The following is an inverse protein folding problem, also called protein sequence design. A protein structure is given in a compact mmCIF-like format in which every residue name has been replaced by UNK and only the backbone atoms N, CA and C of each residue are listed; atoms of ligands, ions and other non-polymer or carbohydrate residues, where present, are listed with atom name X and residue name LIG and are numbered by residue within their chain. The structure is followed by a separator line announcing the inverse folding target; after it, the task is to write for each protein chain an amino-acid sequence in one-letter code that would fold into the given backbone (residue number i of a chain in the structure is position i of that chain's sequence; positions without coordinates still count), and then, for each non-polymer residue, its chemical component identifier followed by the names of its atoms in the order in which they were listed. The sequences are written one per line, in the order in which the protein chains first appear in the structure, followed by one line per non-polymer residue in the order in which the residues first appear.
data_IF_884548790376
#
_entry.id   IF_884548790376
#
_cell.length_a   1.000
_cell.length_b   1.000
_cell.length_c   1.000
_cell.angle_alpha   90.00
_cell.angle_beta   90.00
_cell.angle_gamma   90.00
#
_symmetry.space_group_name_H-M   'P 1'
#
loop_
_entity.id
_entity.type
_entity.pdbx_description
1 polymer ?
#
# COMPACT_ATOMS: atom_id res chain seq x y z
N UNK A 1 29.78 12.12 -40.82
CA UNK A 1 29.88 13.12 -39.41
C UNK A 1 29.09 12.41 -39.07
N UNK A 2 29.12 11.83 -37.26
CA UNK A 2 28.83 11.61 -36.95
C UNK A 2 28.49 12.30 -35.47
N UNK A 3 26.95 11.97 -35.53
CA UNK A 3 26.39 12.62 -34.11
C UNK A 3 26.18 11.43 -33.01
N UNK A 4 26.86 11.87 -31.86
CA UNK A 4 26.89 10.94 -30.43
C UNK A 4 25.62 11.84 -30.19
N UNK A 5 24.50 11.36 -29.97
CA UNK A 5 23.72 11.52 -28.95
C UNK A 5 23.94 10.99 -28.07
N UNK A 6 24.81 12.40 -27.09
CA UNK A 6 24.89 12.13 -25.50
C UNK A 6 23.72 11.94 -24.76
N UNK A 7 23.40 10.55 -24.20
CA UNK A 7 22.31 10.22 -22.88
C UNK A 7 22.82 10.73 -22.13
N UNK A 8 22.49 12.08 -21.33
CA UNK A 8 22.66 12.62 -19.89
C UNK A 8 21.90 11.57 -19.22
N UNK A 9 22.06 10.83 -17.89
CA UNK A 9 21.62 10.19 -17.26
C UNK A 9 20.45 11.03 -16.38
N UNK A 10 19.16 10.59 -16.35
CA UNK A 10 18.39 11.73 -15.48
C UNK A 10 18.33 10.16 -14.29
N UNK A 11 19.38 10.45 -13.16
CA UNK A 11 19.00 9.90 -12.16
C UNK A 11 17.63 10.76 -11.55
N UNK A 12 16.25 10.13 -11.33
CA UNK A 12 15.11 10.55 -10.46
C UNK A 12 14.33 9.18 -10.56
N UNK A 13 14.40 8.57 -9.22
CA UNK A 13 13.57 9.26 -8.41
C UNK A 13 12.35 8.56 -8.27
N UNK A 14 11.75 7.33 -7.83
CA UNK A 14 10.96 6.00 -7.66
C UNK A 14 10.09 6.49 -6.57
N UNK A 15 9.55 7.73 -6.16
CA UNK A 15 8.73 7.51 -4.63
C UNK A 15 8.04 8.95 -4.40
N UNK A 16 7.66 9.63 -5.82
CA UNK A 16 7.22 11.48 -5.89
C UNK A 16 5.54 11.10 -5.78
N UNK A 17 5.14 10.65 -4.22
CA UNK A 17 3.54 10.99 -3.91
C UNK A 17 3.14 12.83 -3.62
N UNK A 18 3.03 13.34 -4.71
CA UNK A 18 2.12 14.80 -4.89
C UNK A 18 1.14 14.67 -4.53
N UNK A 19 1.01 15.09 -2.85
CA UNK A 19 -0.43 15.97 -2.22
C UNK A 19 -0.98 16.75 -2.83
N UNK A 20 -1.62 17.18 -3.59
CA UNK A 20 -2.18 18.45 -3.66
C UNK A 20 -3.22 18.85 -2.73
N UNK A 21 -3.37 19.87 -2.15
CA UNK A 21 -4.39 20.87 -1.30
C UNK A 21 -5.61 20.92 -1.97
N UNK A 22 -7.23 21.02 -1.48
CA UNK A 22 -7.88 20.59 -2.01
C UNK A 22 -8.87 21.93 -0.33
N UNK A 23 -8.98 22.93 -0.35
CA UNK A 23 -9.78 23.36 0.41
C UNK A 23 -11.30 23.25 -0.11
N UNK A 24 -12.52 23.08 0.41
CA UNK A 24 -13.81 23.53 -0.46
C UNK A 24 -14.64 23.42 0.98
N UNK A 25 -15.44 24.35 1.69
CA UNK A 25 -16.77 24.77 2.46
C UNK A 25 -17.61 23.28 2.56
N UNK A 26 -17.92 23.41 4.29
CA UNK A 26 -19.00 23.64 5.09
C UNK A 26 -20.04 23.29 4.55
N UNK A 27 -21.27 21.95 4.54
CA UNK A 27 -22.46 21.87 3.95
C UNK A 27 -23.36 21.48 5.15
N UNK A 28 -24.05 21.75 5.96
CA UNK A 28 -24.74 21.38 7.09
C UNK A 28 -26.10 20.65 7.00
N UNK A 29 -26.77 20.30 7.61
CA UNK A 29 -27.96 19.48 7.69
C UNK A 29 -28.52 18.45 8.63
N UNK A 30 -28.58 17.81 9.61
CA UNK A 30 -29.00 16.99 10.99
C UNK A 30 -30.11 15.77 10.38
N UNK A 31 -30.25 14.80 11.33
CA UNK A 31 -31.53 14.67 12.29
C UNK A 31 -32.18 13.21 11.49
N UNK A 32 -32.00 12.26 12.42
CA UNK A 32 -33.01 11.56 13.20
C UNK A 32 -33.52 9.85 12.42
N UNK A 33 -33.14 9.03 13.82
CA UNK A 33 -33.73 8.17 14.14
C UNK A 33 -34.45 7.06 13.27
N UNK A 34 -34.02 5.75 13.53
CA UNK A 34 -35.17 4.60 14.00
C UNK A 34 -34.66 3.68 14.42
N UNK A 35 -34.17 2.88 15.76
CA UNK A 35 -34.06 1.64 16.38
C UNK A 35 -35.00 0.72 16.17
N UNK A 36 -34.98 -0.54 15.88
CA UNK A 36 -35.44 -1.51 16.02
C UNK A 36 -34.72 -2.57 16.43
N UNK A 37 -34.61 -3.65 17.81
CA UNK A 37 -34.00 -4.45 17.84
C UNK A 37 -34.36 -6.25 17.59
N UNK A 38 -33.84 -6.84 16.94
CA UNK A 38 -34.09 -8.24 16.96
C UNK A 38 -33.38 -9.68 16.81
N UNK A 39 -32.46 -10.13 17.73
CA UNK A 39 -32.86 -10.91 18.31
C UNK A 39 -32.17 -12.60 17.65
N UNK A 40 -30.98 -12.84 18.29
CA UNK A 40 -30.64 -14.13 18.42
C UNK A 40 -30.59 -15.45 17.62
N UNK A 41 -29.92 -15.92 17.06
CA UNK A 41 -29.69 -17.16 15.78
C UNK A 41 -28.54 -17.84 15.46
N UNK A 42 -27.85 -19.05 16.52
CA UNK A 42 -26.55 -19.36 16.98
C UNK A 42 -26.34 -19.88 15.53
N UNK A 43 -24.65 -20.28 15.54
CA UNK A 43 -23.85 -20.75 14.83
C UNK A 43 -22.26 -20.47 14.55
N UNK A 44 -21.57 -20.88 15.69
CA UNK A 44 -20.18 -20.94 15.43
C UNK A 44 -20.11 -22.32 14.35
N UNK A 45 -19.14 -21.07 13.67
CA UNK A 45 -18.17 -22.13 12.43
C UNK A 45 -16.68 -22.24 12.91
N UNK A 46 -16.66 -22.69 13.44
CA UNK A 46 -15.27 -23.17 13.74
C UNK A 46 -14.38 -22.78 12.92
N UNK A 47 -13.59 -21.90 12.71
CA UNK A 47 -12.85 -21.13 12.17
C UNK A 47 -12.20 -21.85 12.22
N UNK A 48 -11.30 -22.75 11.20
CA UNK A 48 -10.31 -24.23 10.74
C UNK A 48 -8.86 -22.64 10.43
N UNK A 49 -8.49 -21.91 11.25
CA UNK A 49 -7.56 -21.54 11.15
C UNK A 49 -6.22 -21.53 10.47
N UNK A 50 -5.88 -21.31 8.98
CA UNK A 50 -4.94 -22.00 8.54
C UNK A 50 -3.78 -21.00 9.50
N UNK A 51 -3.41 -21.61 10.18
CA UNK A 51 -1.67 -21.40 11.11
C UNK A 51 -0.61 -21.42 10.25
N UNK A 52 -0.67 -19.88 9.21
CA UNK A 52 0.28 -19.51 8.28
C UNK A 52 0.45 -18.16 8.50
N UNK A 53 1.09 -17.52 9.69
CA UNK A 53 1.50 -16.02 10.22
C UNK A 53 0.93 -15.32 8.76
N UNK A 54 0.34 -14.70 8.59
CA UNK A 54 -0.08 -13.68 7.16
C UNK A 54 0.55 -12.60 7.79
N UNK A 55 1.03 -12.08 6.78
CA UNK A 55 1.91 -10.54 6.77
C UNK A 55 1.47 -9.71 7.37
N UNK A 56 1.75 -9.14 8.47
CA UNK A 56 0.90 -8.31 9.62
C UNK A 56 0.96 -7.34 8.50
N UNK A 57 0.82 -6.87 7.46
CA UNK A 57 0.55 -5.75 6.53
C UNK A 57 -1.03 -5.78 6.43
N UNK A 58 -1.57 -6.92 5.89
CA UNK A 58 -2.40 -7.37 5.29
C UNK A 58 -3.70 -6.99 6.24
N UNK A 59 -3.55 -7.02 7.39
CA UNK A 59 -4.86 -6.83 8.52
C UNK A 59 -4.51 -4.80 8.74
N UNK A 60 -4.65 -4.35 7.78
CA UNK A 60 -4.32 -3.30 8.13
C UNK A 60 -4.68 -2.41 6.19
N UNK A 61 -5.18 -3.51 5.16
CA UNK A 61 -5.26 -2.83 3.84
C UNK A 61 -6.94 -2.78 3.97
N UNK A 62 -7.38 -1.47 3.96
CA UNK A 62 -8.62 -0.75 3.33
C UNK A 62 -9.51 -1.04 2.63
N UNK A 63 -10.91 -1.38 2.56
CA UNK A 63 -11.52 -1.46 1.01
C UNK A 63 -11.53 0.26 -0.09
N UNK A 64 -11.56 0.27 -0.57
CA UNK A 64 -11.65 1.41 -2.07
C UNK A 64 -12.93 1.93 -1.09
N UNK A 65 -14.05 1.19 -0.95
CA UNK A 65 -15.51 2.10 -0.69
C UNK A 65 -15.15 3.22 0.73
N UNK A 66 -14.44 2.63 1.55
CA UNK A 66 -14.26 3.19 2.94
C UNK A 66 -13.57 4.30 2.91
N UNK A 67 -12.46 4.66 2.00
CA UNK A 67 -11.70 5.56 1.62
C UNK A 67 -12.23 7.03 1.12
N UNK A 68 -13.16 7.27 2.10
CA UNK A 68 -14.07 8.64 1.51
C UNK A 68 -13.67 9.73 0.37
N UNK A 69 -11.84 9.88 0.71
CA UNK A 69 -11.32 10.70 -0.25
C UNK A 69 -11.03 10.02 -1.54
N UNK A 70 -11.67 8.74 -2.19
CA UNK A 70 -11.63 7.86 -3.28
C UNK A 70 -13.16 7.90 -4.24
N UNK A 71 -14.44 8.88 -3.30
CA UNK A 71 -15.48 9.42 -4.16
C UNK A 71 -15.29 9.69 -5.52
N UNK A 72 -15.09 9.64 -6.76
CA UNK A 72 -14.95 9.85 -7.98
C UNK A 72 -14.64 8.92 -8.83
N UNK A 73 -15.30 8.56 -10.45
CA UNK A 73 -15.25 7.98 -11.53
C UNK A 73 -13.48 7.45 -11.74
N UNK A 74 -12.73 8.20 -11.48
CA UNK A 74 -10.95 8.40 -11.90
C UNK A 74 -10.08 8.16 -11.02
N UNK A 75 -10.15 7.47 -10.01
CA UNK A 75 -8.83 6.81 -8.88
C UNK A 75 -8.96 6.16 -8.69
N UNK A 76 -7.60 5.73 -8.81
CA UNK A 76 -6.76 3.90 -8.68
C UNK A 76 -6.67 3.92 -7.27
N UNK A 77 -7.13 2.98 -6.60
CA UNK A 77 -6.99 2.21 -5.11
C UNK A 77 -5.40 1.35 -5.81
N UNK A 78 -4.31 2.07 -4.76
CA UNK A 78 -3.30 0.74 -5.05
C UNK A 78 -2.58 1.14 -3.23
N UNK A 79 -2.00 0.08 -2.60
CA UNK A 79 -1.25 -0.11 -1.95
C UNK A 79 -0.01 -0.44 -2.39
N UNK A 80 1.31 -0.22 -1.47
CA UNK A 80 2.70 -0.76 -1.40
C UNK A 80 2.90 -0.60 0.29
N UNK A 81 3.44 -2.29 0.32
CA UNK A 81 4.26 -2.62 1.48
C UNK A 81 5.62 -2.80 1.40
N UNK A 82 6.93 -2.10 1.86
CA UNK A 82 8.08 -2.70 1.98
C UNK A 82 8.71 -2.75 3.38
N UNK A 83 9.25 -3.65 3.79
CA UNK A 83 10.27 -4.04 4.64
C UNK A 83 11.94 -3.34 4.66
N UNK A 84 11.62 -2.62 3.08
CA UNK A 84 12.92 -1.83 3.20
C UNK A 84 12.73 -0.62 2.96
N UNK A 85 14.15 0.25 2.81
CA UNK A 85 14.38 1.52 2.98
C UNK A 85 13.59 2.68 3.63
N UNK A 86 13.36 2.03 5.00
CA UNK A 86 12.59 2.44 6.36
C UNK A 86 13.88 4.01 6.54
N UNK A 87 15.05 3.79 6.52
CA UNK A 87 15.83 5.11 6.82
C UNK A 87 15.39 5.92 6.30
N UNK A 88 15.06 5.72 4.69
CA UNK A 88 15.07 6.89 3.32
C UNK A 88 13.19 7.32 3.34
N UNK A 89 12.41 6.95 4.44
CA UNK A 89 11.36 7.25 4.24
C UNK A 89 10.56 7.97 5.53
N UNK A 90 11.64 7.19 6.48
CA UNK A 90 12.05 8.12 7.81
C UNK A 90 12.34 9.50 7.83
N UNK A 91 13.16 9.55 7.33
CA UNK A 91 13.89 10.63 6.96
C UNK A 91 13.36 11.73 5.75
N UNK A 92 12.34 11.39 5.54
CA UNK A 92 11.58 12.18 4.16
C UNK A 92 9.85 12.54 4.60
N UNK A 93 9.65 13.35 4.01
CA UNK A 93 8.05 13.83 4.31
C UNK A 93 8.24 14.31 5.62
N UNK A 94 6.34 13.59 5.94
CA UNK A 94 5.92 13.88 7.49
C UNK A 94 6.29 13.45 7.82
N UNK A 95 7.07 12.14 8.33
CA UNK A 95 7.56 11.13 9.13
C UNK A 95 8.73 11.35 9.94
N UNK A 96 9.49 12.50 9.32
CA UNK A 96 10.80 13.08 9.49
C UNK A 96 10.82 13.99 11.06
N UNK A 97 9.62 14.29 11.61
CA UNK A 97 9.25 15.10 12.76
C UNK A 97 9.35 14.22 13.49
N UNK A 98 8.84 13.00 13.87
CA UNK A 98 9.35 12.13 14.67
C UNK A 98 10.26 11.40 15.62
N UNK A 99 11.43 11.30 15.05
CA UNK A 99 12.91 10.99 15.05
C UNK A 99 12.61 9.65 15.54
N UNK A 100 12.11 8.84 14.40
CA UNK A 100 11.52 7.50 14.83
C UNK A 100 12.88 6.58 14.56
N UNK A 101 13.76 5.82 15.45
CA UNK A 101 14.61 4.69 15.17
C UNK A 101 14.28 4.01 13.96
N UNK A 102 14.95 3.91 12.88
CA UNK A 102 14.81 2.77 11.93
C UNK A 102 14.85 1.57 12.19
N UNK A 103 15.44 1.40 13.07
CA UNK A 103 15.90 -0.18 13.92
C UNK A 103 14.26 -0.45 14.61
N UNK A 104 13.76 0.07 15.10
CA UNK A 104 12.41 -0.52 15.46
C UNK A 104 11.61 -0.47 14.46
N UNK A 105 11.44 -0.10 13.36
CA UNK A 105 10.16 -0.19 12.39
C UNK A 105 10.23 -1.69 11.40
N UNK A 106 9.55 -2.55 11.11
CA UNK A 106 9.68 -3.84 10.45
C UNK A 106 9.71 -3.80 9.03
N UNK A 107 8.58 -2.76 8.69
CA UNK A 107 8.31 -2.17 7.44
C UNK A 107 7.15 -1.21 7.22
N UNK A 108 6.91 -0.70 6.12
CA UNK A 108 6.04 0.84 6.20
C UNK A 108 4.55 -0.03 5.12
N UNK A 109 3.55 0.39 5.31
CA UNK A 109 2.79 0.72 4.13
C UNK A 109 2.03 1.68 3.87
N UNK A 110 2.22 2.08 2.30
CA UNK A 110 1.52 2.99 1.43
C UNK A 110 0.27 2.40 1.43
N UNK A 111 -1.19 3.19 1.51
CA UNK A 111 -2.45 3.41 0.89
C UNK A 111 -2.77 4.03 1.06
N UNK A 112 -2.48 5.47 -0.11
CA UNK A 112 -3.33 6.81 0.25
C UNK A 112 -4.98 7.08 0.27
N UNK A 113 -5.08 7.83 1.39
CA UNK A 113 -3.88 9.01 1.93
C UNK A 113 -3.07 8.70 3.50
N UNK A 114 -3.13 7.56 3.72
CA UNK A 114 -2.38 6.92 5.14
C UNK A 114 -0.67 6.16 4.69
N UNK A 115 -0.20 6.44 5.50
CA UNK A 115 1.13 6.15 5.19
C UNK A 115 1.39 5.25 7.34
N UNK A 116 1.82 3.95 6.92
CA UNK A 116 1.82 3.18 8.24
C UNK A 116 2.99 3.02 8.66
N UNK A 117 3.79 3.12 9.59
CA UNK A 117 4.76 2.24 9.88
C UNK A 117 4.86 1.09 11.03
N UNK A 118 4.71 0.07 10.41
CA UNK A 118 4.59 -1.15 11.74
C UNK A 118 6.20 -1.52 11.55
N UNK A 119 5.76 -1.73 13.65
CA UNK A 119 7.29 -2.21 14.17
C UNK A 119 6.91 -2.02 15.96
N UNK A 120 7.72 -1.53 16.69
CA UNK A 120 7.47 -1.79 18.21
C UNK A 120 8.17 -0.50 18.78
N UNK A 121 7.28 0.53 18.60
CA UNK A 121 7.37 2.14 19.17
C UNK A 121 7.37 2.39 20.74
N UNK A 122 7.82 3.32 21.73
CA UNK A 122 7.80 3.92 22.47
C UNK A 122 6.69 4.90 22.41
N UNK A 123 5.61 4.64 22.31
CA UNK A 123 4.45 5.86 22.47
C UNK A 123 5.02 6.96 23.08
N UNK A 124 5.30 6.86 24.63
CA UNK A 124 5.39 8.24 25.62
C UNK A 124 6.84 9.17 25.02
N UNK A 125 7.87 8.21 24.25
CA UNK A 125 8.70 9.07 23.09
C UNK A 125 8.59 9.89 22.12
N UNK A 126 7.21 9.68 21.84
CA UNK A 126 6.62 9.73 20.22
C UNK A 126 6.14 11.05 20.15
N UNK A 127 5.32 11.06 21.71
CA UNK A 127 4.30 12.15 22.16
C UNK A 127 5.31 13.56 22.82
N UNK A 128 6.53 12.92 23.33
CA UNK A 128 7.18 13.97 23.78
C UNK A 128 7.98 14.62 22.34
N UNK A 129 8.30 14.04 21.40
CA UNK A 129 8.83 14.85 20.21
C UNK A 129 7.73 15.43 19.60
N UNK A 130 6.32 14.69 19.72
CA UNK A 130 5.58 15.95 18.79
C UNK A 130 4.92 17.03 19.60
N UNK A 131 5.66 16.92 21.28
CA UNK A 131 4.90 17.93 21.70
C UNK A 131 6.46 19.11 21.91
N UNK A 132 7.10 18.63 21.44
CA UNK A 132 8.44 19.62 21.35
C UNK A 132 8.69 20.71 20.23
N UNK A 133 7.73 19.97 19.15
CA UNK A 133 8.02 20.41 17.51
C UNK A 133 7.26 21.16 17.30
N UNK A 134 7.44 22.54 16.69
CA UNK A 134 6.54 23.53 16.37
C UNK A 134 6.09 23.44 14.88
N UNK A 135 4.21 23.67 15.76
CA UNK A 135 3.12 23.41 14.69
C UNK A 135 2.94 22.29 14.74
N UNK A 136 3.25 21.26 15.71
CA UNK A 136 2.51 19.80 16.02
C UNK A 136 1.36 20.08 17.57
N UNK A 137 0.48 19.30 17.43
CA UNK A 137 -0.16 19.17 18.93
C UNK A 137 -0.67 17.81 18.99
N UNK A 138 -0.60 17.29 20.43
CA UNK A 138 -1.43 16.15 20.96
C UNK A 138 -2.76 17.00 20.88
N UNK A 139 -3.43 15.60 20.24
CA UNK A 139 -4.74 16.44 19.69
C UNK A 139 -6.30 15.05 20.47
N UNK A 140 -6.20 14.19 20.94
CA UNK A 140 -6.61 13.22 22.25
C UNK A 140 -6.00 11.57 21.93
N UNK A 141 -6.80 11.19 22.08
CA UNK A 141 -6.84 9.43 21.96
C UNK A 141 -7.75 8.72 20.78
N UNK A 142 -7.74 7.93 19.84
CA UNK A 142 -8.36 7.10 19.76
C UNK A 142 -8.28 5.23 19.67
N UNK A 143 -9.07 4.79 20.45
CA UNK A 143 -8.82 3.15 21.16
C UNK A 143 -7.36 3.49 21.67
N UNK A 144 -6.26 2.66 21.22
CA UNK A 144 -5.09 2.36 21.88
C UNK A 144 -3.95 3.70 21.48
N UNK A 145 -4.61 4.52 20.60
CA UNK A 145 -3.49 5.24 20.08
C UNK A 145 -3.45 6.73 20.40
N UNK A 146 -2.31 7.41 20.49
CA UNK A 146 -2.67 8.85 20.63
C UNK A 146 -2.79 9.69 19.42
N UNK A 147 -3.40 10.58 19.74
CA UNK A 147 -3.76 11.14 18.05
C UNK A 147 -2.70 12.78 18.39
N UNK A 148 -2.56 13.34 17.16
CA UNK A 148 -1.76 14.43 16.86
C UNK A 148 -2.05 14.75 15.59
N UNK A 149 -1.55 16.50 14.90
CA UNK A 149 -1.68 17.25 13.85
C UNK A 149 -0.52 18.13 14.19
N UNK A 150 -0.38 18.30 12.47
CA UNK A 150 0.26 19.38 12.15
C UNK A 150 -0.47 20.01 11.60
N UNK A 151 -1.48 21.29 12.10
CA UNK A 151 -2.45 22.17 11.97
C UNK A 151 -1.85 23.16 10.55
N UNK A 152 -0.81 23.60 10.14
CA UNK A 152 -0.43 23.94 9.08
C UNK A 152 -0.79 23.03 7.99
N UNK A 153 0.22 22.30 8.02
CA UNK A 153 0.21 20.93 7.18
C UNK A 153 -0.99 19.86 6.93
N UNK A 154 -2.46 20.31 7.61
CA UNK A 154 -3.73 19.44 7.51
C UNK A 154 -3.38 17.65 7.56
N UNK A 155 -2.19 17.55 8.14
CA UNK A 155 -1.22 15.88 8.26
C UNK A 155 -2.02 15.67 10.08
N UNK A 156 -2.38 14.46 9.98
CA UNK A 156 -2.73 14.12 11.17
C UNK A 156 -1.58 12.60 11.17
N UNK A 157 -1.85 12.08 12.65
CA UNK A 157 -0.71 11.19 13.67
C UNK A 157 -1.79 10.62 14.34
N UNK A 158 -1.66 9.24 14.06
CA UNK A 158 -1.71 8.29 15.68
C UNK A 158 -0.67 7.26 15.75
N UNK A 159 0.07 7.71 16.62
CA UNK A 159 0.87 6.57 17.83
C UNK A 159 0.48 6.02 18.32
N UNK A 160 0.75 4.99 17.99
CA UNK A 160 0.56 3.26 18.62
C UNK A 160 1.85 2.53 19.08
N UNK A 161 1.95 1.52 20.26
CA UNK A 161 2.93 0.78 20.42
C UNK A 161 3.61 -0.16 19.30
N UNK A 162 2.51 -0.48 18.60
CA UNK A 162 2.26 -1.52 17.32
C UNK A 162 2.38 -0.75 15.75
N UNK A 163 2.33 0.35 15.63
CA UNK A 163 2.26 1.13 14.48
C UNK A 163 1.91 2.70 14.76
N UNK A 164 2.64 3.16 13.39
CA UNK A 164 2.56 5.04 13.64
C UNK A 164 1.66 4.70 12.59
N UNK A 165 0.49 5.80 12.82
CA UNK A 165 -0.07 5.96 10.79
C UNK A 165 -0.16 7.78 10.81
N UNK A 166 0.12 7.79 9.48
CA UNK A 166 0.56 9.66 9.05
C UNK A 166 -0.73 9.68 7.83
N UNK A 167 -1.54 10.46 8.10
CA UNK A 167 -2.13 10.53 7.00
C UNK A 167 -3.36 11.59 7.25
N UNK A 168 -4.54 11.06 6.98
CA UNK A 168 -6.17 11.46 6.84
C UNK A 168 -6.82 10.66 7.19
N UNK A 169 -8.14 10.25 7.87
CA UNK A 169 -9.05 9.51 8.41
C UNK A 169 -8.39 8.26 9.18
N UNK A 170 -7.40 9.04 9.93
CA UNK A 170 -6.56 7.11 9.83
C UNK A 170 -7.11 6.34 11.54
N UNK A 171 -8.92 6.82 11.18
CA UNK A 171 -9.73 5.63 11.85
C UNK A 171 -9.75 4.63 11.54
N UNK A 172 -9.87 4.66 10.33
CA UNK A 172 -10.68 3.91 9.27
C UNK A 172 -9.43 2.91 9.29
N UNK A 173 -8.05 2.50 9.47
CA UNK A 173 -6.95 2.42 9.56
C UNK A 173 -6.82 0.91 10.50
N UNK A 174 -7.10 2.06 11.88
CA UNK A 174 -7.32 1.48 13.05
C UNK A 174 -8.41 0.64 13.18
N UNK A 175 -9.32 1.04 12.93
CA UNK A 175 -10.78 0.14 12.76
C UNK A 175 -10.45 -1.18 11.62
N UNK A 176 -9.78 -1.02 10.82
CA UNK A 176 -9.41 -2.40 9.54
C UNK A 176 -9.03 -3.37 10.74
N UNK A 177 -7.93 -3.08 11.36
CA UNK A 177 -6.99 -3.16 12.04
C UNK A 177 -7.60 -3.91 13.30
N UNK A 178 -8.82 -3.61 14.00
CA UNK A 178 -8.99 -4.36 15.18
C UNK A 178 -10.09 -5.14 14.45
N UNK A 179 -10.46 -5.22 13.62
CA UNK A 179 -11.44 -6.14 12.91
C UNK A 179 -12.76 -5.56 12.89
N UNK A 180 -13.12 -4.06 13.50
CA UNK A 180 -14.57 -3.41 13.30
C UNK A 180 -14.51 -2.66 11.70
N UNK A 181 -13.41 -2.28 11.11
CA UNK A 181 -13.69 -1.99 9.83
C UNK A 181 -13.75 -3.02 8.87
N UNK A 182 -14.11 -2.46 7.68
CA UNK A 182 -13.99 -3.49 6.41
C UNK A 182 -12.87 -4.02 5.97
N UNK A 183 -12.21 -5.33 6.43
CA UNK A 183 -10.76 -5.80 5.45
C UNK A 183 -10.92 -5.41 4.02
N UNK A 184 -10.05 -5.35 3.11
CA UNK A 184 -10.25 -5.46 1.56
C UNK A 184 -10.23 -6.89 0.74
N UNK A 185 -9.67 -7.82 1.88
CA UNK A 185 -9.89 -9.18 1.60
C UNK A 185 -11.49 -9.96 1.51
N UNK A 186 -12.01 -9.03 2.75
CA UNK A 186 -13.49 -9.82 2.65
C UNK A 186 -14.23 -8.79 1.95
N UNK A 187 -14.07 -7.84 1.16
CA UNK A 187 -14.82 -6.89 0.29
C UNK A 187 -14.15 -7.39 -1.33
N UNK A 188 -13.25 -7.82 -1.78
CA UNK A 188 -12.33 -8.00 -2.83
C UNK A 188 -11.12 -9.81 -2.51
N UNK A 189 -12.66 -10.41 -2.51
CA UNK A 189 -11.76 -12.21 -2.39
C UNK A 189 -10.75 -12.46 -3.43
N UNK A 190 -10.59 -12.06 -4.74
CA UNK A 190 -9.76 -11.95 -5.70
C UNK A 190 -8.49 -11.60 -4.61
N UNK A 191 -8.30 -10.56 -4.08
CA UNK A 191 -7.08 -10.51 -3.41
C UNK A 191 -6.45 -11.50 -2.39
N UNK A 192 -7.59 -12.42 -1.83
CA UNK A 192 -6.62 -13.39 -0.63
C UNK A 192 -6.41 -14.37 -1.90
N UNK A 193 -7.00 -14.73 -3.03
CA UNK A 193 -6.59 -15.39 -4.08
C UNK A 193 -5.12 -15.01 -4.71
N UNK A 194 -4.97 -13.88 -4.62
CA UNK A 194 -3.55 -13.42 -5.58
C UNK A 194 -2.55 -13.25 -4.39
N UNK A 195 -2.38 -12.87 -3.10
CA UNK A 195 -1.56 -13.28 -1.98
C UNK A 195 -0.91 -14.48 -1.79
N UNK A 196 -1.97 -15.42 -1.94
CA UNK A 196 -1.98 -16.64 -1.72
C UNK A 196 -0.91 -17.50 -3.31
N UNK A 197 -1.01 -16.83 -4.71
CA UNK A 197 0.05 -17.25 -5.40
C UNK A 197 1.33 -16.11 -5.67
N UNK A 198 1.81 -15.95 -4.23
CA UNK A 198 3.12 -14.61 -4.41
C UNK A 198 3.66 -16.08 -3.56
N UNK A 199 5.44 -15.62 -4.08
CA UNK A 199 6.26 -17.14 -3.45
C UNK A 199 6.39 -16.94 -2.08
N UNK A 200 6.42 -15.21 -1.40
CA UNK A 200 6.82 -14.53 0.11
C UNK A 200 6.34 -13.79 -0.10
N UNK A 201 5.58 -13.15 0.87
CA UNK A 201 5.05 -11.94 1.30
C UNK A 201 6.42 -11.09 2.21
N UNK A 202 7.28 -11.54 2.64
CA UNK A 202 8.89 -10.98 3.09
C UNK A 202 9.36 -10.06 2.45
N UNK A 203 9.31 -9.68 1.55
CA UNK A 203 9.57 -8.75 0.26
C UNK A 203 8.83 -7.59 0.23
N UNK A 204 8.99 -6.48 -0.56
CA UNK A 204 8.30 -5.57 -0.73
C UNK A 204 6.92 -6.02 -1.89
N UNK A 205 5.77 -5.66 -1.64
CA UNK A 205 4.84 -5.94 -1.83
C UNK A 205 3.55 -5.04 -2.13
N UNK A 206 3.15 -4.82 -3.75
CA UNK A 206 2.53 -3.86 -4.02
C UNK A 206 1.64 -4.16 -4.83
N UNK A 207 -0.10 -3.59 -4.57
CA UNK A 207 -0.77 -4.31 -5.28
C UNK A 207 -1.81 -2.89 -5.67
N UNK A 208 -3.04 -3.25 -6.85
CA UNK A 208 -3.95 -2.39 -7.07
C UNK A 208 -5.16 -3.12 -7.74
N UNK A 209 -6.29 -1.96 -7.15
CA UNK A 209 -7.55 -2.69 -8.39
C UNK A 209 -7.52 -1.86 -9.92
N UNK A 210 -7.68 -3.29 -10.75
CA UNK A 210 -8.21 -3.01 -12.24
C UNK A 210 -6.95 -2.47 -12.86
N UNK A 211 -6.45 -2.23 -14.32
CA UNK A 211 -5.40 -2.17 -14.61
C UNK A 211 -4.32 -1.48 -14.44
N UNK A 212 -2.91 -1.52 -14.59
CA UNK A 212 -1.62 -0.56 -14.25
C UNK A 212 -1.93 0.43 -15.15
N UNK A 213 -1.64 2.14 -14.17
CA UNK A 213 -2.05 3.14 -15.06
C UNK A 213 -1.03 3.31 -16.28
N UNK A 214 -0.04 2.44 -16.34
CA UNK A 214 1.06 2.61 -17.02
C UNK A 214 0.38 2.50 -18.38
N UNK A 215 -0.64 0.78 -18.22
CA UNK A 215 -0.23 -0.02 -19.94
C UNK A 215 -1.34 1.17 -20.40
N UNK A 216 -0.89 0.98 -21.95
CA UNK A 216 -1.23 1.37 -23.34
C UNK A 216 -2.81 0.48 -23.62
N UNK A 217 -2.59 -0.91 -23.09
CA UNK A 217 -3.66 -1.13 -23.81
C UNK A 217 -4.52 -1.80 -23.01
N UNK A 218 -6.07 -2.13 -23.59
CA UNK A 218 -7.15 -2.56 -22.50
C UNK A 218 -6.66 -4.05 -22.40
N UNK A 219 -7.01 -4.07 -20.99
CA UNK A 219 -6.51 -5.32 -20.34
C UNK A 219 -8.71 -5.57 -19.72
N UNK A 220 -9.12 -5.68 -21.11
CA UNK A 220 -10.81 -5.75 -20.92
C UNK A 220 -11.12 -7.17 -19.76
N UNK A 221 -11.41 -7.28 -18.65
CA UNK A 221 -11.57 -8.10 -17.06
C UNK A 221 -11.14 -8.12 -16.82
N UNK A 222 -9.89 -7.19 -16.29
CA UNK A 222 -8.82 -7.15 -15.61
C UNK A 222 -9.06 -6.56 -14.07
N UNK A 223 -9.08 -7.07 -13.06
CA UNK A 223 -9.83 -6.86 -11.82
C UNK A 223 -9.01 -6.19 -10.70
N UNK A 224 -7.84 -7.01 -10.48
CA UNK A 224 -6.73 -6.35 -9.55
C UNK A 224 -5.46 -7.43 -9.89
N UNK A 225 -4.12 -6.66 -9.53
CA UNK A 225 -2.99 -7.20 -9.46
C UNK A 225 -2.13 -6.90 -8.24
N UNK A 226 -1.44 -7.80 -7.67
CA UNK A 226 -0.34 -8.06 -7.20
C UNK A 226 1.23 -8.27 -7.51
N UNK A 227 2.18 -7.17 -7.05
CA UNK A 227 3.39 -7.73 -7.68
C UNK A 227 4.33 -8.02 -5.92
N UNK A 228 5.34 -9.26 -5.79
CA UNK A 228 6.00 -9.06 -5.09
C UNK A 228 7.33 -9.40 -5.66
N UNK A 229 8.44 -8.25 -4.77
CA UNK A 229 9.95 -8.27 -5.12
C UNK A 229 10.95 -8.47 -3.83
N UNK A 230 11.52 -9.07 -3.88
CA UNK A 230 12.71 -8.92 -2.76
C UNK A 230 13.80 -7.92 -2.80
N UNK A 231 14.16 -7.98 -1.82
CA UNK A 231 15.18 -7.13 -1.66
C UNK A 231 16.14 -6.55 -2.74
N UNK A 232 16.61 -5.19 -3.09
CA UNK A 232 17.22 -5.09 -4.09
C UNK A 232 18.30 -5.03 -4.00
N UNK A 233 19.58 -5.67 -3.90
CA UNK A 233 20.66 -5.94 -3.74
C UNK A 233 21.23 -4.86 -4.55
N UNK A 234 22.57 -4.20 -4.69
CA UNK A 234 23.19 -3.46 -5.71
C UNK A 234 24.08 -4.74 -6.45
N UNK A 235 24.08 -4.64 -8.24
CA UNK A 235 24.79 -5.35 -8.83
C UNK A 235 24.22 -6.94 -9.07
N UNK A 236 23.25 -7.23 -8.18
CA UNK A 236 22.25 -8.40 -7.97
C UNK A 236 21.47 -8.56 -9.04
N UNK A 237 21.15 -10.02 -9.14
CA UNK A 237 19.98 -9.85 -10.30
C UNK A 237 18.74 -10.60 -8.89
N UNK A 238 17.41 -9.80 -8.85
CA UNK A 238 16.75 -10.12 -8.30
C UNK A 238 15.31 -10.82 -8.89
N UNK A 239 14.31 -12.32 -8.30
CA UNK A 239 13.30 -12.11 -9.45
C UNK A 239 12.16 -11.45 -8.20
N UNK A 240 11.48 -11.18 -9.50
CA UNK A 240 10.17 -10.56 -9.13
C UNK A 240 9.00 -11.31 -9.97
N UNK A 241 8.04 -11.36 -8.88
CA UNK A 241 6.77 -12.00 -9.84
C UNK A 241 5.16 -11.02 -9.18
N UNK A 242 4.99 -11.27 -10.37
CA UNK A 242 3.14 -10.22 -10.70
C UNK A 242 2.68 -11.48 -10.51
N UNK A 243 1.24 -11.01 -10.60
CA UNK A 243 -0.25 -11.74 -10.30
C UNK A 243 -1.28 -11.13 -10.94
N UNK A 244 -2.00 -11.33 -11.93
CA UNK A 244 -2.97 -10.68 -12.59
C UNK A 244 -4.70 -11.57 -12.35
N UNK A 245 -5.39 -10.70 -11.44
CA UNK A 245 -6.67 -11.55 -11.48
C UNK A 245 -8.05 -10.73 -12.83
N UNK A 246 -8.14 -11.64 -13.57
CA UNK A 246 -9.33 -11.53 -14.40
C UNK A 246 -10.96 -11.71 -13.86
N UNK A 247 -11.86 -11.32 -14.38
CA UNK A 247 -13.67 -11.94 -14.22
C UNK A 247 -13.44 -13.56 -14.60
N UNK A 248 -12.42 -13.78 -15.88
CA UNK A 248 -12.47 -15.26 -16.63
C UNK A 248 -11.11 -14.96 -17.18
N UNK A 249 -10.72 -16.14 -17.76
CA UNK A 249 -9.68 -16.61 -18.13
C UNK A 249 -8.76 -15.54 -19.18
N UNK A 250 -8.04 -14.91 -19.11
CA UNK A 250 -7.15 -14.21 -19.58
C UNK A 250 -7.39 -14.44 -21.01
N UNK A 251 -7.32 -13.60 -22.05
CA UNK A 251 -7.29 -13.45 -23.54
C UNK A 251 -5.78 -13.53 -24.23
N UNK A 252 -5.32 -14.39 -24.58
CA UNK A 252 -3.79 -14.40 -25.04
C UNK A 252 -3.59 -12.50 -25.78
N UNK A 253 -4.42 -11.97 -26.22
CA UNK A 253 -4.43 -10.54 -26.31
C UNK A 253 -3.76 -9.86 -24.43
N UNK A 254 -4.63 -9.72 -24.38
CA UNK A 254 -4.18 -9.21 -22.76
C UNK A 254 -3.18 -9.99 -22.07
N UNK A 255 -2.57 -11.42 -22.14
CA UNK A 255 -1.44 -12.02 -22.00
C UNK A 255 -0.34 -11.27 -22.20
N UNK A 256 -0.22 -11.45 -23.92
CA UNK A 256 0.55 -10.53 -24.86
C UNK A 256 1.01 -9.22 -24.72
N UNK A 257 -0.43 -8.59 -24.40
CA UNK A 257 0.25 -7.22 -23.39
C UNK A 257 0.48 -6.60 -22.51
N UNK A 258 0.86 -8.00 -20.93
CA UNK A 258 1.31 -7.39 -19.96
C UNK A 258 2.49 -8.19 -20.15
N UNK A 259 3.08 -9.07 -21.11
CA UNK A 259 4.20 -9.68 -20.92
C UNK A 259 5.32 -8.12 -21.97
N UNK A 260 4.59 -7.36 -23.15
CA UNK A 260 5.10 -6.34 -23.64
C UNK A 260 5.68 -5.45 -22.94
N UNK A 261 4.61 -5.29 -21.84
CA UNK A 261 4.90 -4.13 -21.22
C UNK A 261 5.71 -3.90 -19.85
N UNK A 262 5.96 -5.29 -19.59
CA UNK A 262 6.61 -5.64 -18.72
C UNK A 262 8.25 -5.74 -19.68
N UNK A 263 8.43 -6.48 -20.43
CA UNK A 263 9.81 -6.53 -21.09
C UNK A 263 10.28 -5.11 -21.72
N UNK A 264 9.53 -4.34 -21.90
CA UNK A 264 9.67 -3.00 -22.04
C UNK A 264 10.02 -2.25 -21.26
N UNK A 265 9.68 -2.11 -19.84
CA UNK A 265 9.77 -1.84 -18.79
C UNK A 265 11.45 -1.70 -18.31
N UNK A 266 11.94 -0.27 -18.31
CA UNK A 266 13.17 -0.42 -17.99
C UNK A 266 13.96 -0.62 -16.51
N UNK A 267 12.89 -0.94 -15.69
CA UNK A 267 13.33 -1.66 -14.51
C UNK A 267 13.40 -3.45 -14.42
N UNK A 268 12.91 -4.08 -15.47
CA UNK A 268 13.40 -5.31 -15.79
C UNK A 268 13.96 -5.97 -17.07
N UNK A 269 14.55 -6.64 -16.45
CA UNK A 269 15.78 -6.46 -17.63
C UNK A 269 15.65 -7.80 -18.47
N UNK A 270 14.56 -9.24 -17.82
CA UNK A 270 14.16 -10.02 -18.79
C UNK A 270 12.54 -10.36 -18.00
N UNK A 271 11.52 -10.91 -18.97
CA UNK A 271 10.43 -11.83 -18.51
C UNK A 271 10.75 -13.39 -18.75
N UNK A 272 10.79 -14.25 -17.89
CA UNK A 272 11.55 -15.49 -17.53
C UNK A 272 10.19 -16.40 -17.73
N UNK A 273 9.21 -15.95 -17.01
CA UNK A 273 8.36 -17.32 -17.61
C UNK A 273 6.67 -16.24 -17.31
N UNK A 274 5.79 -17.13 -18.10
CA UNK A 274 4.34 -16.53 -18.08
C UNK A 274 3.88 -17.79 -17.61
N UNK A 275 2.46 -17.76 -16.95
CA UNK A 275 1.66 -18.85 -16.74
C UNK A 275 0.34 -18.67 -16.64
N UNK A 276 -0.87 -19.15 -17.00
CA UNK A 276 -2.05 -18.95 -16.71
C UNK A 276 -2.65 -20.18 -16.40
N UNK A 277 -3.32 -19.49 -14.83
CA UNK A 277 -4.05 -20.46 -14.18
C UNK A 277 -5.80 -19.80 -14.16
N UNK A 278 -6.80 -20.85 -14.82
CA UNK A 278 -7.91 -20.16 -14.74
C UNK A 278 -8.13 -18.34 -15.13
N UNK A 279 -8.43 -17.88 -14.03
CA UNK A 279 -8.56 -16.64 -14.08
C UNK A 279 -7.35 -15.60 -13.30
N UNK A 280 -6.09 -16.40 -13.75
CA UNK A 280 -4.94 -15.89 -12.92
C UNK A 280 -4.24 -15.71 -14.44
N UNK A 281 -3.15 -14.60 -14.58
CA UNK A 281 -1.76 -14.34 -15.36
C UNK A 281 -0.91 -14.32 -14.03
N UNK A 282 -0.07 -15.10 -14.26
CA UNK A 282 1.48 -15.38 -13.41
C UNK A 282 2.29 -14.52 -14.33
N UNK A 283 2.98 -13.42 -14.15
CA UNK A 283 4.49 -13.36 -14.64
C UNK A 283 5.92 -13.32 -13.95
N UNK A 284 7.08 -13.80 -14.48
CA UNK A 284 7.80 -13.75 -13.52
C UNK A 284 8.81 -13.30 -14.25
N UNK A 285 9.95 -12.19 -13.50
CA UNK A 285 10.94 -11.63 -14.25
C UNK A 285 12.09 -11.37 -13.47
N UNK A 286 12.85 -10.93 -13.77
CA UNK A 286 14.34 -10.03 -13.47
C UNK A 286 14.74 -8.98 -13.19
N UNK A 287 15.44 -8.48 -12.61
CA UNK A 287 16.08 -7.11 -12.72
C UNK A 287 17.33 -6.96 -12.00
N UNK A 288 18.08 -6.13 -12.56
CA UNK A 288 19.37 -5.88 -11.77
C UNK A 288 19.41 -4.63 -11.59
N UNK A 289 19.87 -3.94 -9.63
CA UNK A 289 19.82 -2.72 -9.53
C UNK A 289 21.74 -2.65 -10.35
N UNK A 290 21.12 -1.31 -10.68
CA UNK A 290 23.08 -1.15 -10.94
C UNK A 290 23.58 -0.97 -9.94
N UNK A 291 24.91 -0.91 -9.98
CA UNK A 291 26.24 -0.72 -9.05
C UNK A 291 26.32 1.26 -8.95
N UNK A 292 26.32 1.69 -7.37
CA UNK A 292 26.14 2.97 -7.35
C UNK A 292 27.62 2.94 -7.28
N UNK A 293 28.49 3.72 -8.86
CA UNK A 293 29.42 3.89 -9.13
C UNK A 293 29.65 5.09 -8.46
N UNK A 294 30.84 4.91 -7.62
CA UNK A 294 31.28 5.38 -6.41
C UNK A 294 32.43 6.87 -7.01
#
# INVERSE_FOLDING_TARGET
MHETHSRRAVLAGGASAAVGALAGCLGQDDDADEETPGDSGGGDPDTSGSDDPQAPFRDWLVTPESIGALRGDNRVYRFSYSPFLIEQTLQSGRASVLDIDPAVVDGFLVQPPALIFLGSFDRSSLETTVEDAEGYALTGEYESYRTAENAEAGTRFALGDEAVLIGQDLELWIDTRTGDGRQLEETTPGFTRLFDRLPSLDGSVTGQLGPPQSFDASLDGLEAWVNSAPEPVPGETITQRWVYAFDEQPSEDATGAIERELSGNPLIDEVTETAVDGAFLTVTGESTLPESNS
#
